data_IF_810991694505
#
_entry.id   IF_810991694505
#
_cell.length_a   1.000
_cell.length_b   1.000
_cell.length_c   1.000
_cell.angle_alpha   90.00
_cell.angle_beta   90.00
_cell.angle_gamma   90.00
#
_symmetry.space_group_name_H-M   'P 1'
#
loop_
_entity.id
_entity.type
_entity.pdbx_description
1 polymer ?
#
# COMPACT_ATOMS: atom_id res chain seq x y z
N UNK A 1 21.38 -10.84 -13.59
CA UNK A 1 20.34 -10.23 -14.56
C UNK A 1 19.35 -9.73 -13.32
N UNK A 2 19.42 -8.34 -12.88
CA UNK A 2 18.38 -7.52 -11.94
C UNK A 2 17.25 -7.69 -12.00
N UNK A 3 16.44 -7.79 -10.50
CA UNK A 3 15.21 -8.05 -10.71
C UNK A 3 14.72 -6.43 -9.91
N UNK A 4 13.64 -5.86 -10.65
CA UNK A 4 13.14 -4.58 -9.90
C UNK A 4 11.58 -4.62 -9.94
N UNK A 5 11.19 -4.59 -8.69
CA UNK A 5 9.76 -4.30 -8.28
C UNK A 5 8.73 -2.93 -8.27
N UNK A 6 8.03 -2.93 -8.30
CA UNK A 6 7.87 -1.23 -8.00
C UNK A 6 8.05 -0.59 -6.53
N UNK A 7 8.10 -1.32 -5.54
CA UNK A 7 8.98 -0.90 -4.19
C UNK A 7 9.88 -0.44 -4.73
N UNK A 8 10.82 -1.25 -5.36
CA UNK A 8 12.60 -0.56 -5.56
C UNK A 8 12.03 0.78 -6.14
N UNK A 9 11.24 0.81 -7.20
CA UNK A 9 10.88 2.02 -8.20
C UNK A 9 10.22 3.23 -7.37
N UNK A 10 9.51 3.10 -6.50
CA UNK A 10 8.83 3.89 -5.59
C UNK A 10 9.94 4.38 -4.18
N UNK A 11 10.74 3.61 -3.97
CA UNK A 11 11.60 4.08 -3.08
C UNK A 11 12.73 4.65 -3.50
N UNK A 12 13.11 4.67 -4.97
CA UNK A 12 14.50 5.64 -5.40
C UNK A 12 14.13 6.65 -6.14
N UNK A 13 12.56 7.17 -6.45
CA UNK A 13 11.74 7.99 -7.08
C UNK A 13 11.37 8.66 -5.51
N UNK A 14 11.27 8.66 -4.23
CA UNK A 14 11.25 9.15 -3.26
C UNK A 14 12.65 9.50 -2.39
N UNK A 15 13.45 8.68 -2.30
CA UNK A 15 15.13 8.72 -1.97
C UNK A 15 16.18 7.69 -1.98
N UNK A 16 17.03 7.81 -3.63
CA UNK A 16 17.99 7.13 -3.71
C UNK A 16 18.79 6.53 -2.25
N UNK A 17 19.70 7.17 -1.39
CA UNK A 17 19.73 7.02 -0.46
C UNK A 17 19.00 5.87 0.82
N UNK A 18 17.71 6.01 0.80
CA UNK A 18 16.38 5.08 1.35
C UNK A 18 16.78 3.73 0.71
N UNK A 19 17.03 3.95 -0.13
CA UNK A 19 17.16 2.09 -1.64
C UNK A 19 18.74 1.67 -0.83
N UNK A 20 19.78 2.57 -1.13
CA UNK A 20 21.20 1.37 -0.49
C UNK A 20 20.45 1.16 0.78
N UNK A 21 20.41 1.98 1.58
CA UNK A 21 20.17 1.61 3.50
C UNK A 21 19.02 0.12 3.53
N UNK A 22 17.93 0.09 2.57
CA UNK A 22 17.28 -0.67 3.03
C UNK A 22 17.29 -2.00 2.04
N UNK A 23 18.09 -1.98 1.33
CA UNK A 23 18.88 -3.11 -0.02
C UNK A 23 20.26 -3.37 -0.24
N UNK A 24 21.02 -2.17 -0.07
CA UNK A 24 22.51 -2.18 0.05
C UNK A 24 22.97 -2.31 -1.19
N UNK A 25 24.31 -2.10 -1.61
CA UNK A 25 24.84 -1.92 -2.67
C UNK A 25 26.57 -2.97 -2.56
N UNK A 26 26.76 -3.64 -3.61
CA UNK A 26 28.13 -4.18 -2.92
C UNK A 26 29.44 -3.30 -2.95
N UNK A 27 29.12 -1.66 -3.72
CA UNK A 27 30.24 -1.00 -3.96
C UNK A 27 30.62 -0.28 -2.55
N UNK A 28 29.37 -0.38 -1.45
CA UNK A 28 29.19 0.27 -0.21
C UNK A 28 29.14 -0.29 0.80
N UNK A 29 30.27 0.61 1.91
CA UNK A 29 30.10 -0.24 3.05
C UNK A 29 29.03 -0.40 3.41
N UNK A 30 27.41 -0.09 3.18
CA UNK A 30 26.68 -1.24 3.20
C UNK A 30 26.32 -2.15 2.06
N UNK A 31 26.70 -3.18 2.04
CA UNK A 31 26.68 -3.84 0.73
C UNK A 31 25.38 -4.69 0.64
N UNK A 32 25.34 -5.75 2.43
CA UNK A 32 23.86 -6.05 2.37
C UNK A 32 22.80 -5.17 2.43
N UNK A 33 23.09 -4.05 2.81
CA UNK A 33 21.79 -2.92 3.43
C UNK A 33 21.87 -3.08 4.72
N UNK A 34 20.99 -2.27 5.25
CA UNK A 34 20.47 -2.12 6.38
C UNK A 34 18.99 -3.08 6.87
N UNK A 35 18.25 -3.23 5.86
CA UNK A 35 17.07 -3.74 5.95
C UNK A 35 15.81 -2.66 6.53
N UNK A 36 14.80 -3.16 7.34
CA UNK A 36 14.36 -2.74 8.18
C UNK A 36 15.15 -2.24 9.60
N UNK A 37 15.06 -1.18 9.88
CA UNK A 37 15.76 -1.14 11.27
C UNK A 37 15.14 -1.43 12.07
N UNK A 38 15.61 -2.43 13.14
CA UNK A 38 15.03 -3.19 13.92
C UNK A 38 14.08 -1.82 14.99
N UNK A 39 12.94 -1.58 15.51
CA UNK A 39 12.85 -0.52 16.23
C UNK A 39 13.55 -0.87 17.59
N UNK A 40 14.12 0.85 17.94
CA UNK A 40 14.74 0.28 19.69
C UNK A 40 13.92 0.23 20.55
N UNK A 41 12.63 0.46 19.80
CA UNK A 41 11.78 0.27 21.20
C UNK A 41 10.71 -0.62 20.91
N UNK A 42 10.34 -1.59 21.58
CA UNK A 42 9.16 -2.87 21.33
C UNK A 42 7.56 -1.53 20.96
N UNK A 43 7.68 -0.66 21.58
CA UNK A 43 6.65 0.34 21.60
C UNK A 43 6.25 1.31 20.47
N UNK A 44 7.56 1.15 19.42
CA UNK A 44 7.92 2.83 18.63
C UNK A 44 6.93 1.73 17.33
N UNK A 45 6.94 0.10 17.04
CA UNK A 45 6.72 -0.57 16.35
C UNK A 45 5.30 -0.27 15.32
N UNK A 46 5.54 0.52 13.92
CA UNK A 46 3.86 0.46 13.42
C UNK A 46 3.48 -1.05 13.27
N UNK A 47 2.37 -1.01 14.20
CA UNK A 47 1.76 -2.13 14.38
C UNK A 47 1.59 -3.04 12.90
N UNK A 48 1.88 -4.46 12.95
CA UNK A 48 2.05 -5.45 12.17
C UNK A 48 0.45 -5.63 11.63
N UNK A 49 -0.12 -5.73 12.32
CA UNK A 49 -1.96 -5.89 12.64
C UNK A 49 -2.17 -5.74 11.11
N UNK A 50 -2.38 -4.41 10.91
CA UNK A 50 -2.67 -3.82 9.32
C UNK A 50 -2.08 -4.57 8.05
N UNK A 51 -1.00 -5.37 8.34
CA UNK A 51 -0.26 -6.23 7.14
C UNK A 51 -0.90 -7.28 7.23
N UNK A 52 -0.87 -8.31 8.40
CA UNK A 52 -1.96 -9.37 9.04
C UNK A 52 -3.06 -9.37 8.28
N UNK A 53 -4.25 -8.34 8.19
CA UNK A 53 -5.36 -8.30 7.92
C UNK A 53 -5.26 -7.85 6.72
N UNK A 54 -4.47 -7.22 5.67
CA UNK A 54 -4.08 -7.55 4.11
C UNK A 54 -4.19 -8.57 3.83
N UNK A 55 -2.77 -9.81 4.53
CA UNK A 55 -2.80 -10.77 3.70
C UNK A 55 -3.68 -11.57 4.10
N UNK A 56 -4.02 -11.92 5.16
CA UNK A 56 -5.92 -12.82 4.77
C UNK A 56 -6.74 -12.27 3.97
N UNK A 57 -7.14 -11.20 3.48
CA UNK A 57 -8.03 -10.69 2.91
C UNK A 57 -7.31 -11.05 1.31
N UNK A 58 -6.08 -11.04 1.30
CA UNK A 58 -5.43 -11.25 -0.06
C UNK A 58 -5.56 -13.02 0.16
N UNK A 59 -5.51 -13.67 0.49
CA UNK A 59 -5.48 -14.87 1.19
C UNK A 59 -6.93 -15.32 0.26
N UNK A 60 -8.37 -14.80 0.88
CA UNK A 60 -9.40 -14.69 0.80
C UNK A 60 -9.64 -14.73 -1.13
N UNK A 61 -9.13 -13.93 -1.34
CA UNK A 61 -9.00 -13.85 -3.14
C UNK A 61 -8.78 -15.03 -3.53
N UNK A 62 -7.36 -15.20 -3.30
CA UNK A 62 -6.85 -16.38 -3.96
C UNK A 62 -7.53 -17.50 -3.96
N UNK A 63 -7.70 -17.57 -2.91
CA UNK A 63 -9.21 -18.99 -2.45
C UNK A 63 -10.35 -19.18 -3.37
N UNK A 64 -10.89 -17.67 -3.28
CA UNK A 64 -12.14 -17.55 -3.94
C UNK A 64 -11.69 -17.72 -5.60
N UNK A 65 -10.66 -17.52 -6.37
CA UNK A 65 -10.87 -17.24 -7.75
C UNK A 65 -10.05 -18.89 -8.29
N UNK A 66 -8.62 -19.35 -7.20
CA UNK A 66 -8.35 -20.96 -7.50
C UNK A 66 -9.07 -21.98 -7.55
N UNK A 67 -10.13 -22.10 -6.34
CA UNK A 67 -10.96 -23.20 -5.97
C UNK A 67 -12.23 -23.10 -6.60
N UNK A 68 -12.46 -21.61 -7.68
CA UNK A 68 -13.38 -21.56 -8.36
C UNK A 68 -14.91 -21.43 -7.46
N UNK A 69 -14.98 -20.76 -6.13
CA UNK A 69 -15.96 -21.14 -4.91
C UNK A 69 -17.18 -20.40 -5.83
N UNK A 70 -17.18 -19.59 -6.52
CA UNK A 70 -18.18 -18.60 -7.08
C UNK A 70 -18.87 -19.66 -7.76
N UNK A 71 -18.55 -20.81 -8.54
CA UNK A 71 -19.38 -21.53 -9.21
C UNK A 71 -20.17 -22.54 -8.42
N UNK A 72 -20.12 -22.12 -6.69
CA UNK A 72 -20.55 -22.75 -5.81
C UNK A 72 -21.19 -21.86 -4.65
N UNK A 73 -22.15 -21.07 -5.21
CA UNK A 73 -22.28 -19.89 -3.95
C UNK A 73 -22.90 -20.05 -2.62
N UNK A 74 -23.65 -21.11 -2.87
CA UNK A 74 -24.29 -21.59 -1.25
C UNK A 74 -23.54 -22.24 -0.24
N UNK A 75 -21.96 -22.34 -0.73
CA UNK A 75 -20.78 -22.89 0.38
C UNK A 75 -19.48 -21.47 0.28
N UNK A 76 -19.91 -20.43 -0.48
CA UNK A 76 -18.47 -19.75 -0.56
C UNK A 76 -18.35 -18.84 0.77
N UNK A 77 -19.67 -18.22 0.71
CA UNK A 77 -19.46 -17.12 2.44
C UNK A 77 -18.61 -18.26 3.47
N UNK A 78 -19.27 -19.15 3.59
CA UNK A 78 -19.05 -20.29 4.18
C UNK A 78 -17.53 -20.53 4.93
N UNK A 79 -16.85 -20.89 3.33
CA UNK A 79 -15.66 -21.58 3.28
C UNK A 79 -14.94 -20.21 3.21
N UNK A 80 -15.23 -18.91 2.75
CA UNK A 80 -13.78 -18.14 2.77
C UNK A 80 -13.92 -17.50 4.19
N UNK A 81 -15.18 -17.79 5.29
CA UNK A 81 -15.02 -17.53 6.17
C UNK A 81 -14.27 -17.89 7.12
N UNK A 82 -14.04 -19.43 6.56
CA UNK A 82 -13.54 -20.13 7.37
C UNK A 82 -11.81 -20.21 7.07
N UNK A 83 -12.03 -20.01 5.54
CA UNK A 83 -9.86 -19.64 5.49
C UNK A 83 -9.42 -18.29 5.99
N UNK A 84 -10.31 -17.20 5.66
CA UNK A 84 -9.97 -15.65 6.72
C UNK A 84 -9.91 -16.23 7.89
N UNK A 85 -10.53 -17.26 8.73
CA UNK A 85 -10.20 -17.64 10.24
C UNK A 85 -9.14 -18.42 10.63
N UNK A 86 -9.02 -18.99 9.68
CA UNK A 86 -7.18 -20.45 9.66
C UNK A 86 -6.17 -19.20 9.28
N UNK A 87 -6.26 -18.09 8.38
CA UNK A 87 -5.16 -17.64 7.85
C UNK A 87 -4.91 -16.37 8.81
N UNK A 88 -5.58 -15.88 9.51
CA UNK A 88 -5.45 -15.01 10.45
C UNK A 88 -5.04 -15.78 11.96
N UNK A 89 -5.04 -16.87 12.25
CA UNK A 89 -4.64 -17.63 12.90
C UNK A 89 -3.26 -17.79 12.81
N UNK A 90 -3.06 -18.84 11.50
CA UNK A 90 -2.01 -18.82 10.99
C UNK A 90 -0.58 -17.98 10.92
N UNK A 91 -1.08 -16.73 10.91
CA UNK A 91 -0.27 -15.31 10.88
C UNK A 91 0.19 -14.92 12.14
N UNK A 92 -0.94 -14.97 12.96
CA UNK A 92 -0.57 -14.73 14.18
C UNK A 92 0.60 -15.48 14.90
N UNK A 93 0.45 -16.82 14.88
CA UNK A 93 1.42 -17.81 15.39
C UNK A 93 2.71 -17.57 14.47
N UNK A 94 2.92 -17.40 13.63
CA UNK A 94 4.01 -17.23 12.85
C UNK A 94 4.97 -15.59 13.42
N UNK A 95 3.93 -14.70 13.29
CA UNK A 95 4.76 -13.25 13.11
C UNK A 95 4.09 -12.67 14.65
N UNK A 96 5.09 -12.03 14.94
CA UNK A 96 4.90 -11.13 16.18
C UNK A 96 3.64 -9.98 16.65
N UNK A 97 2.72 -10.20 16.35
CA UNK A 97 1.62 -9.27 16.18
C UNK A 97 1.66 -8.27 17.46
N UNK A 98 1.71 -7.13 17.05
CA UNK A 98 1.18 -5.86 18.11
C UNK A 98 0.29 -4.96 17.86
N UNK A 99 -0.84 -5.49 18.59
CA UNK A 99 -2.10 -4.76 19.19
C UNK A 99 -2.34 -3.66 19.18
N UNK A 100 -1.72 -2.35 18.59
CA UNK A 100 -1.71 -1.41 19.32
C UNK A 100 -3.06 -0.24 19.09
N UNK A 101 -3.52 -0.06 18.22
CA UNK A 101 -4.68 0.66 17.39
C UNK A 101 -6.12 -0.09 17.57
N UNK A 102 -5.77 -1.11 17.58
CA UNK A 102 -7.39 -2.71 17.58
C UNK A 102 -6.93 -3.49 18.42
N UNK A 103 -8.37 -3.77 18.92
CA UNK A 103 -7.68 -5.34 19.68
C UNK A 103 -7.95 -6.58 18.70
N UNK A 104 -7.31 -7.81 18.97
CA UNK A 104 -7.14 -8.78 18.07
C UNK A 104 -8.44 -9.40 17.02
N UNK A 105 -9.84 -9.25 18.52
CA UNK A 105 -11.05 -9.26 18.00
C UNK A 105 -11.26 -8.20 17.05
N UNK A 106 -11.22 -7.49 17.21
CA UNK A 106 -11.83 -5.83 15.96
C UNK A 106 -11.26 -6.46 14.54
N UNK A 107 -9.40 -6.44 14.69
CA UNK A 107 -9.14 -7.19 13.75
C UNK A 107 -9.35 -8.02 12.78
N UNK A 108 -9.76 -9.65 14.07
CA UNK A 108 -10.51 -10.25 13.08
C UNK A 108 -12.22 -10.17 12.34
N UNK A 109 -12.57 -9.14 13.26
CA UNK A 109 -14.40 -8.83 12.77
C UNK A 109 -14.03 -8.00 11.38
N UNK A 110 -13.12 -7.20 11.17
CA UNK A 110 -12.61 -6.24 10.03
C UNK A 110 -12.24 -7.40 8.57
N UNK A 111 -11.44 -8.45 9.06
CA UNK A 111 -11.72 -9.36 8.25
C UNK A 111 -12.44 -10.17 7.49
N UNK A 112 -13.27 -10.86 8.67
CA UNK A 112 -14.73 -11.35 8.07
C UNK A 112 -15.62 -10.13 7.82
N UNK A 113 -15.82 -9.17 7.72
CA UNK A 113 -16.83 -8.12 7.72
C UNK A 113 -16.06 -7.94 5.68
N UNK A 114 -14.54 -7.98 5.67
CA UNK A 114 -13.91 -8.21 4.51
C UNK A 114 -14.42 -9.15 3.64
N UNK A 115 -14.39 -10.06 4.52
CA UNK A 115 -14.77 -11.01 3.21
C UNK A 115 -16.62 -10.87 2.41
N UNK A 116 -17.18 -10.65 3.52
CA UNK A 116 -18.75 -10.22 2.83
C UNK A 116 -18.36 -9.26 2.04
N UNK A 117 -18.15 -7.90 2.40
CA UNK A 117 -17.93 -6.64 1.71
C UNK A 117 -17.33 -7.24 0.03
N UNK A 118 -16.50 -7.76 0.03
CA UNK A 118 -15.78 -8.28 -0.82
C UNK A 118 -16.82 -8.99 -2.13
N UNK A 119 -17.18 -10.14 -1.21
CA UNK A 119 -18.87 -10.97 -2.32
C UNK A 119 -19.69 -10.28 -2.75
N UNK A 120 -19.55 -9.22 -1.60
CA UNK A 120 -20.81 -7.80 -2.35
C UNK A 120 -20.17 -7.20 -3.49
N UNK A 121 -18.52 -6.78 -3.41
CA UNK A 121 -18.27 -6.02 -4.64
C UNK A 121 -17.98 -6.88 -5.80
N UNK A 122 -18.03 -8.10 -5.88
CA UNK A 122 -17.67 -8.99 -6.77
C UNK A 122 -19.07 -9.40 -7.57
N UNK A 123 -20.36 -9.82 -6.73
CA UNK A 123 -21.53 -9.49 -7.13
C UNK A 123 -22.50 -8.40 -8.17
N UNK A 124 -21.62 -6.98 -7.23
CA UNK A 124 -22.06 -5.51 -8.09
C UNK A 124 -21.54 -5.10 -9.26
N UNK A 125 -20.15 -5.75 -9.69
CA UNK A 125 -19.13 -5.72 -11.04
C UNK A 125 -18.94 -6.69 -11.42
N UNK A 126 -19.90 -7.72 -11.14
CA UNK A 126 -19.71 -9.01 -12.08
C UNK A 126 -18.73 -9.83 -12.29
N UNK A 127 -17.88 -9.24 -11.10
CA UNK A 127 -16.05 -10.28 -11.23
C UNK A 127 -16.47 -11.58 -11.35
N UNK A 128 -17.76 -12.08 -12.11
CA UNK A 128 -17.92 -13.64 -12.44
C UNK A 128 -16.85 -14.10 -13.51
N UNK A 129 -16.05 -14.48 -13.20
CA UNK A 129 -15.21 -14.83 -15.20
C UNK A 129 -15.70 -16.29 -15.17
N UNK A 130 -16.29 -17.38 -16.08
CA UNK A 130 -15.59 -17.97 -16.22
C UNK A 130 -14.95 -18.58 -17.02
N UNK A 131 -14.25 -17.26 -18.25
CA UNK A 131 -13.80 -17.47 -18.69
C UNK A 131 -12.00 -17.07 -18.34
N UNK A 132 -11.56 -16.33 -17.41
CA UNK A 132 -10.12 -16.32 -16.90
C UNK A 132 -10.67 -15.16 -15.61
N UNK A 133 -9.98 -15.82 -14.65
CA UNK A 133 -9.86 -15.25 -13.69
C UNK A 133 -8.58 -15.74 -12.33
N UNK A 134 -7.19 -14.83 -12.78
CA UNK A 134 -6.21 -15.31 -11.83
C UNK A 134 -5.65 -14.32 -10.58
N UNK A 135 -5.77 -14.99 -9.79
CA UNK A 135 -5.46 -14.00 -7.99
C UNK A 135 -3.27 -14.60 -8.13
N UNK A 136 -3.05 -13.38 -7.51
CA UNK A 136 -1.60 -13.69 -7.20
C UNK A 136 -0.73 -13.47 -8.33
N UNK A 137 -1.20 -12.75 -9.65
CA UNK A 137 0.08 -13.23 -10.60
C UNK A 137 0.85 -12.61 -10.92
N UNK A 138 2.11 -13.29 -10.67
CA UNK A 138 3.01 -13.26 -10.47
C UNK A 138 3.43 -13.26 -12.24
N UNK A 139 4.31 -11.72 -12.62
CA UNK A 139 4.92 -11.63 -14.06
C UNK A 139 6.23 -11.01 -13.63
N UNK A 140 6.89 -11.40 -14.41
CA UNK A 140 8.89 -11.13 -14.62
C UNK A 140 9.15 -11.47 -15.98
N UNK A 141 8.55 -10.08 -16.60
CA UNK A 141 9.21 -9.97 -17.88
C UNK A 141 10.67 -9.48 -17.84
N UNK A 142 11.37 -9.98 -18.87
CA UNK A 142 12.53 -8.90 -19.40
C UNK A 142 12.53 -7.71 -20.24
N UNK A 143 12.43 -6.41 -19.67
CA UNK A 143 12.87 -5.14 -20.27
C UNK A 143 13.74 -5.23 -21.41
N UNK A 144 14.93 -5.37 -20.81
CA UNK A 144 15.94 -5.13 -21.56
C UNK A 144 16.89 -6.83 -21.84
N UNK A 145 18.55 -6.64 -21.98
CA UNK A 145 18.87 -7.75 -21.88
C UNK A 145 19.70 -7.75 -20.31
N UNK A 146 19.43 -6.87 -19.59
CA UNK A 146 20.36 -6.68 -17.75
C UNK A 146 19.07 -6.57 -17.28
N UNK A 147 18.02 -6.74 -17.34
CA UNK A 147 17.09 -6.20 -16.50
C UNK A 147 15.49 -7.05 -16.20
N UNK A 148 15.00 -7.49 -15.73
CA UNK A 148 13.61 -7.92 -15.20
C UNK A 148 12.65 -7.36 -14.70
N UNK A 149 11.54 -7.21 -14.94
CA UNK A 149 10.94 -6.09 -14.06
C UNK A 149 9.65 -6.99 -13.53
N UNK A 150 9.37 -6.80 -12.50
CA UNK A 150 8.70 -7.90 -11.59
C UNK A 150 7.50 -7.30 -11.18
N UNK A 151 6.46 -7.77 -10.89
CA UNK A 151 5.26 -7.63 -10.26
C UNK A 151 4.12 -8.85 -10.35
N UNK A 152 2.95 -8.58 -9.10
CA UNK A 152 2.55 -9.46 -8.45
C UNK A 152 0.73 -8.77 -8.55
N UNK A 153 0.21 -9.30 -9.05
CA UNK A 153 -0.94 -8.45 -9.28
C UNK A 153 -2.37 -8.86 -8.65
N UNK A 154 -2.70 -8.74 -7.27
CA UNK A 154 -3.80 -9.45 -6.81
C UNK A 154 -4.92 -10.15 -7.53
N UNK A 155 -5.29 -9.77 -8.02
CA UNK A 155 -6.46 -10.39 -9.58
C UNK A 155 -6.38 -9.67 -10.91
N UNK A 156 -6.16 -11.03 -11.86
CA UNK A 156 -6.31 -10.28 -13.06
C UNK A 156 -7.75 -11.35 -13.36
N UNK A 157 -8.76 -10.89 -14.26
CA UNK A 157 -9.79 -10.97 -14.77
C UNK A 157 -10.50 -10.56 -16.11
N UNK A 158 -11.28 -11.08 -16.84
CA UNK A 158 -12.15 -10.58 -17.44
C UNK A 158 -13.77 -10.62 -17.74
N UNK A 159 -14.22 -9.28 -17.45
CA UNK A 159 -15.31 -9.43 -17.04
C UNK A 159 -16.52 -9.70 -18.31
N UNK A 160 -17.93 -9.61 -18.39
CA UNK A 160 -18.83 -10.14 -19.04
C UNK A 160 -18.41 -9.34 -20.26
N UNK A 161 -17.83 -8.27 -20.82
CA UNK A 161 -17.78 -7.43 -21.66
C UNK A 161 -16.49 -8.34 -22.42
N UNK A 162 -15.62 -8.97 -22.02
CA UNK A 162 -14.68 -9.28 -22.07
C UNK A 162 -13.16 -8.39 -22.22
N UNK A 163 -13.60 -7.38 -21.33
CA UNK A 163 -12.59 -6.62 -20.58
C UNK A 163 -12.01 -7.35 -19.97
N UNK A 164 -10.28 -6.75 -20.22
CA UNK A 164 -9.54 -7.17 -19.11
C UNK A 164 -9.34 -6.07 -18.37
N UNK A 165 -8.92 -6.73 -16.82
CA UNK A 165 -8.76 -6.11 -15.97
C UNK A 165 -7.98 -6.71 -14.99
N UNK A 166 -7.00 -5.34 -14.38
CA UNK A 166 -6.08 -5.37 -13.14
C UNK A 166 -6.17 -4.91 -12.10
N UNK A 167 -6.84 -5.96 -10.74
CA UNK A 167 -7.15 -5.03 -9.74
C UNK A 167 -6.41 -5.57 -8.74
N UNK A 168 -6.12 -4.45 -7.71
CA UNK A 168 -5.70 -4.33 -5.97
C UNK A 168 -6.66 -4.47 -4.93
N UNK A 169 -6.50 -5.20 -3.88
CA UNK A 169 -7.49 -4.88 -2.88
C UNK A 169 -6.74 -3.95 -1.46
N UNK A 170 -7.47 -3.27 -1.38
CA UNK A 170 -7.12 -2.29 -0.42
C UNK A 170 -7.59 -2.29 1.15
N UNK A 171 -7.35 -2.72 2.04
CA UNK A 171 -8.02 -2.96 3.48
C UNK A 171 -7.82 -1.54 4.05
N UNK A 172 -7.88 -0.25 3.19
CA UNK A 172 -7.40 1.12 3.83
C UNK A 172 -8.95 1.59 4.07
N UNK A 173 -8.37 1.93 5.44
CA UNK A 173 -9.47 3.32 6.43
C UNK A 173 -10.04 4.35 5.44
N UNK A 174 -9.51 4.86 4.55
CA UNK A 174 -9.58 5.89 3.69
C UNK A 174 -9.27 5.86 2.21
N UNK A 175 -10.15 5.23 1.32
CA UNK A 175 -9.47 5.27 -0.12
C UNK A 175 -8.91 6.55 -0.50
N UNK A 176 -8.13 5.85 -1.62
CA UNK A 176 -7.30 6.62 -2.19
C UNK A 176 -6.29 7.64 -1.32
N UNK A 177 -5.95 7.68 -0.29
CA UNK A 177 -5.68 8.42 0.59
C UNK A 177 -3.87 8.12 0.64
N UNK A 178 -3.56 6.72 0.37
CA UNK A 178 -2.12 6.16 0.18
C UNK A 178 -1.50 5.59 -0.72
N UNK A 179 -2.96 5.18 -1.68
CA UNK A 179 -2.77 4.80 -3.04
C UNK A 179 -1.76 4.94 -3.67
N UNK A 180 -0.94 3.97 -4.49
CA UNK A 180 0.05 5.08 -5.79
C UNK A 180 -0.52 4.39 -6.93
N UNK A 181 -1.40 5.27 -8.00
CA UNK A 181 -1.71 4.63 -8.99
C UNK A 181 -0.81 4.11 -10.02
N UNK A 182 0.66 4.45 -9.60
CA UNK A 182 1.63 3.86 -10.31
C UNK A 182 1.51 2.70 -10.11
N UNK A 183 1.05 1.62 -9.19
CA UNK A 183 1.65 0.72 -8.78
C UNK A 183 0.41 -0.27 -9.87
N UNK A 184 -0.29 0.08 -9.95
CA UNK A 184 -1.26 -0.54 -10.98
C UNK A 184 -0.55 -0.36 -12.60
N UNK A 185 -0.30 0.82 -13.17
CA UNK A 185 0.10 1.08 -14.16
C UNK A 185 1.77 0.12 -14.58
N UNK A 186 1.86 0.00 -13.09
CA UNK A 186 3.06 -0.51 -13.14
C UNK A 186 3.16 -2.44 -13.52
N UNK A 187 1.59 -3.05 -12.65
CA UNK A 187 1.72 -3.97 -13.34
C UNK A 187 1.14 -4.50 -14.91
N UNK A 188 0.47 -3.18 -14.80
CA UNK A 188 0.27 -3.11 -16.57
C UNK A 188 1.05 -3.10 -17.45
N UNK A 189 2.72 -2.38 -17.30
CA UNK A 189 3.74 -2.43 -17.85
C UNK A 189 4.20 -4.48 -17.61
N UNK A 190 4.31 -4.95 -16.57
CA UNK A 190 4.68 -5.94 -16.72
C UNK A 190 3.75 -6.94 -17.30
N UNK A 191 2.18 -6.43 -17.20
CA UNK A 191 1.83 -7.51 -17.70
C UNK A 191 1.65 -7.59 -19.81
N UNK A 192 1.54 -6.65 -20.21
CA UNK A 192 1.81 -6.35 -21.34
C UNK A 192 3.61 -6.68 -22.10
N UNK A 193 4.38 -6.48 -21.10
CA UNK A 193 5.81 -7.20 -21.44
C UNK A 193 6.08 -8.51 -21.55
N UNK A 194 4.92 -9.20 -20.70
CA UNK A 194 5.11 -10.97 -20.58
C UNK A 194 4.23 -11.04 -21.59
N UNK A 195 2.58 -10.89 -21.66
CA UNK A 195 1.47 -11.11 -22.76
C UNK A 195 1.47 -10.50 -23.76
N UNK A 196 2.00 -9.57 -24.17
CA UNK A 196 1.55 -8.97 -25.07
C UNK A 196 0.73 -7.66 -25.34
N UNK A 197 -0.35 -7.89 -24.61
CA UNK A 197 -1.30 -7.33 -24.56
C UNK A 197 -1.30 -6.31 -23.22
N UNK A 198 -2.37 -4.87 -23.48
CA UNK A 198 -1.99 -4.15 -22.40
C UNK A 198 -4.04 -4.64 -21.18
N UNK A 199 -4.14 -4.23 -20.60
CA UNK A 199 -5.38 -4.51 -19.70
C UNK A 199 -6.14 -3.55 -20.40
N UNK A 200 -7.02 -3.46 -20.37
CA UNK A 200 -8.51 -2.77 -20.68
C UNK A 200 -8.74 -1.72 -19.47
N UNK A 201 -8.85 -2.15 -18.16
CA UNK A 201 -8.84 -1.69 -17.17
C UNK A 201 -8.10 -1.65 -15.94
N UNK A 202 -7.57 -1.02 -15.24
CA UNK A 202 -6.93 -1.08 -13.76
C UNK A 202 -8.08 -0.70 -12.83
N UNK A 203 -7.74 -0.94 -11.51
CA UNK A 203 -8.35 -0.58 -10.26
C UNK A 203 -8.14 -1.42 -9.21
N UNK A 204 -8.48 -0.04 -7.57
CA UNK A 204 -8.37 -0.42 -6.66
C UNK A 204 -9.95 -0.38 -5.87
N UNK A 205 -10.16 -2.18 -5.32
CA UNK A 205 -11.38 -2.45 -4.64
C UNK A 205 -10.89 -2.84 -3.21
N UNK A 206 -12.39 -2.01 -2.58
CA UNK A 206 -11.88 -2.00 -0.76
C UNK A 206 -12.52 -2.67 -0.22
N UNK A 207 -12.34 -3.58 0.36
CA UNK A 207 -12.72 -4.63 1.67
C UNK A 207 -13.45 -4.12 2.33
N UNK A 208 -13.57 -2.36 2.89
CA UNK A 208 -14.13 -1.87 3.94
C UNK A 208 -15.24 -1.56 3.33
N UNK A 209 -15.27 -0.74 2.20
CA UNK A 209 -16.65 -0.24 1.78
C UNK A 209 -16.83 -0.68 0.15
N UNK A 210 -17.68 -1.54 0.71
CA UNK A 210 -18.60 -2.40 -0.75
C UNK A 210 -19.50 -0.47 -0.77
N UNK A 211 -20.78 -0.93 -2.11
CA UNK A 211 -21.73 -0.06 -2.47
C UNK A 211 -22.43 0.16 -1.34
N UNK A 212 -23.12 -0.83 -0.37
CA UNK A 212 -24.16 -0.51 1.01
C UNK A 212 -23.34 0.30 1.84
N UNK A 213 -22.05 -0.08 2.02
CA UNK A 213 -21.41 0.98 3.02
C UNK A 213 -20.21 1.82 2.44
N UNK A 214 -20.46 2.57 1.72
CA UNK A 214 -19.67 3.71 1.37
C UNK A 214 -18.69 4.64 2.10
N UNK A 215 -17.51 5.01 2.06
CA UNK A 215 -16.73 5.70 2.90
C UNK A 215 -17.50 6.67 3.30
N UNK A 216 -16.87 7.35 4.48
CA UNK A 216 -17.62 8.75 4.64
C UNK A 216 -17.33 9.83 3.72
N UNK A 217 -16.02 9.93 2.86
CA UNK A 217 -15.61 11.21 2.14
C UNK A 217 -15.16 10.00 0.72
N UNK A 218 -16.12 10.02 -0.41
CA UNK A 218 -15.96 9.57 -1.36
C UNK A 218 -14.89 10.38 -2.12
N UNK A 219 -13.83 9.72 -2.15
CA UNK A 219 -12.34 9.88 -3.54
C UNK A 219 -12.83 11.16 -4.59
N UNK A 220 -14.27 10.53 -5.51
CA UNK A 220 -14.54 10.94 -6.38
C UNK A 220 -15.74 11.50 -6.00
N UNK A 221 -16.43 12.84 -5.38
CA UNK A 221 -17.55 13.01 -5.23
C UNK A 221 -18.56 13.46 -6.37
N UNK A 222 -18.05 13.20 -7.85
CA UNK A 222 -19.09 13.35 -8.87
C UNK A 222 -19.51 12.18 -9.39
N UNK A 223 -18.95 10.99 -8.77
CA UNK A 223 -19.52 9.67 -8.76
C UNK A 223 -20.04 8.70 -7.85
N UNK A 224 -20.53 7.96 -8.06
CA UNK A 224 -21.58 7.04 -7.37
C UNK A 224 -20.11 6.09 -6.67
N UNK A 225 -20.41 5.93 -4.94
CA UNK A 225 -19.63 4.86 -4.96
C UNK A 225 -20.12 3.40 -4.84
N UNK A 226 -18.82 2.98 -5.68
CA UNK A 226 -19.53 1.23 -5.90
C UNK A 226 -18.26 0.65 -5.32
N UNK A 227 -17.45 0.52 -4.36
CA UNK A 227 -16.21 -0.28 -4.04
C UNK A 227 -15.16 -0.39 -4.66
N UNK A 228 -15.29 0.22 -5.58
CA UNK A 228 -14.02 -0.20 -6.88
C UNK A 228 -13.99 1.54 -7.76
N UNK A 229 -12.50 1.55 -7.33
CA UNK A 229 -12.10 3.38 -8.13
C UNK A 229 -11.47 2.67 -9.74
N UNK A 230 -11.90 2.88 -10.32
CA UNK A 230 -10.98 3.14 -11.43
C UNK A 230 -9.83 3.84 -11.57
N UNK A 231 -8.23 3.66 -12.36
CA UNK A 231 -7.48 3.87 -12.48
C UNK A 231 -6.86 4.02 -14.25
N UNK A 232 -7.22 5.51 -14.53
CA UNK A 232 -6.68 5.24 -16.14
C UNK A 232 -5.44 4.98 -16.24
N UNK A 233 -5.07 4.36 -17.39
CA UNK A 233 -3.92 3.53 -18.31
C UNK A 233 -3.78 4.12 -19.29
N UNK A 234 -2.43 4.74 -20.20
CA UNK A 234 -2.80 5.03 -21.08
C UNK A 234 -1.10 4.35 -21.76
N UNK A 235 -1.04 4.48 -23.26
CA UNK A 235 0.50 3.99 -23.76
C UNK A 235 1.77 5.07 -23.09
N UNK A 236 1.37 6.34 -22.78
CA UNK A 236 2.60 6.98 -22.22
C UNK A 236 2.74 6.88 -21.08
N UNK A 237 2.08 6.55 -20.00
CA UNK A 237 1.71 5.55 -18.90
C UNK A 237 2.94 4.51 -18.79
N UNK A 238 2.79 3.55 -19.85
CA UNK A 238 3.55 2.27 -19.44
C UNK A 238 5.17 2.87 -19.83
N UNK A 239 5.45 3.92 -21.03
CA UNK A 239 6.90 4.00 -21.58
C UNK A 239 7.14 5.07 -20.72
N UNK A 240 6.37 5.64 -19.92
CA UNK A 240 6.85 6.67 -18.66
C UNK A 240 7.99 5.54 -17.74
N UNK A 241 6.90 4.96 -17.33
CA UNK A 241 7.11 3.78 -16.51
C UNK A 241 8.47 2.76 -16.85
N UNK A 242 8.23 1.98 -17.95
CA UNK A 242 9.66 1.53 -18.59
C UNK A 242 11.13 2.59 -18.60
N UNK A 243 11.21 3.62 -19.11
CA UNK A 243 11.87 4.38 -18.55
C UNK A 243 12.32 4.73 -17.51
N UNK A 244 11.58 4.90 -15.96
CA UNK A 244 11.83 4.53 -14.91
C UNK A 244 12.48 3.59 -14.13
N UNK A 245 11.75 2.59 -14.84
CA UNK A 245 12.33 1.60 -14.54
C UNK A 245 14.08 1.45 -15.44
N UNK A 246 14.75 1.68 -16.11
CA UNK A 246 15.83 1.70 -17.05
C UNK A 246 17.01 2.92 -16.10
N UNK A 247 15.94 3.66 -15.77
CA UNK A 247 16.66 4.59 -14.79
C UNK A 247 17.15 4.38 -13.67
N UNK A 248 16.10 3.67 -12.85
CA UNK A 248 16.09 3.39 -11.35
C UNK A 248 17.33 2.49 -11.94
N UNK A 249 17.42 1.38 -12.57
CA UNK A 249 18.09 0.63 -12.67
C UNK A 249 20.08 0.53 -13.12
N UNK A 250 20.35 2.11 -13.81
CA UNK A 250 21.04 2.77 -13.61
C UNK A 250 21.75 3.59 -12.21
N UNK A 251 20.91 4.17 -12.17
CA UNK A 251 21.38 4.75 -10.03
C UNK A 251 21.64 3.86 -9.77
N UNK A 252 21.19 2.17 -9.03
CA UNK A 252 21.67 1.19 -8.55
C UNK A 252 23.06 0.94 -9.14
N UNK A 253 22.79 0.66 -10.43
CA UNK A 253 24.46 0.52 -11.30
C UNK A 253 25.54 1.10 -10.98
N UNK A 254 25.53 2.53 -10.97
CA UNK A 254 26.33 3.38 -10.83
C UNK A 254 26.74 3.29 -9.53
N UNK A 255 26.11 3.26 -8.65
CA UNK A 255 26.26 3.47 -6.97
C UNK A 255 25.68 4.65 -6.18
N UNK A 256 25.59 6.00 -7.01
CA UNK A 256 25.81 6.97 -6.56
C UNK A 256 23.53 7.29 -6.07
N UNK A 257 23.81 6.75 -4.44
CA UNK A 257 22.34 6.75 -3.83
C UNK A 257 22.29 8.47 -3.32
N UNK A 258 21.91 9.59 -4.01
CA UNK A 258 21.81 11.25 -3.12
C UNK A 258 20.36 11.08 -2.06
N UNK A 259 20.54 11.71 -1.12
CA UNK A 259 19.66 11.78 0.18
C UNK A 259 18.68 12.63 -0.90
N UNK A 260 17.29 12.77 -0.73
CA UNK A 260 16.35 13.61 -1.18
C UNK A 260 15.36 13.93 0.40
N UNK A 261 15.67 14.52 1.30
CA UNK A 261 15.10 15.04 2.31
C UNK A 261 14.67 15.72 2.60
N UNK A 262 13.27 15.53 1.01
CA UNK A 262 12.44 16.82 1.79
C UNK A 262 11.34 16.01 2.80
N UNK A 263 10.30 16.89 3.78
CA UNK A 263 9.50 16.44 4.30
C UNK A 263 8.37 15.07 4.16
N UNK A 264 7.91 15.43 3.08
CA UNK A 264 6.90 14.12 3.07
C UNK A 264 7.49 12.90 2.69
N UNK A 265 8.88 12.54 1.97
CA UNK A 265 9.58 11.64 2.12
C UNK A 265 10.09 11.31 3.06
N UNK A 266 10.61 12.35 3.66
CA UNK A 266 11.20 11.88 5.76
C UNK A 266 10.45 11.31 6.96
N UNK A 267 8.99 12.16 6.37
CA UNK A 267 7.71 11.90 7.90
C UNK A 267 7.61 10.01 8.11
N UNK A 268 7.93 9.25 6.78
CA UNK A 268 7.83 7.74 6.86
C UNK A 268 8.89 7.09 6.46
N UNK A 269 10.12 7.36 6.44
CA UNK A 269 11.24 7.20 6.52
C UNK A 269 12.05 6.27 7.72
N UNK A 270 12.35 5.10 7.45
CA UNK A 270 12.62 4.08 8.59
C UNK A 270 13.83 4.88 9.58
N UNK A 271 14.42 5.71 8.43
CA UNK A 271 16.31 6.04 8.54
C UNK A 271 16.39 7.50 9.28
N UNK A 272 14.80 8.08 9.28
CA UNK A 272 14.52 9.45 9.79
C UNK A 272 15.74 10.11 10.63
N UNK A 273 16.17 8.88 11.50
CA UNK A 273 16.81 9.55 12.82
C UNK A 273 18.56 9.18 12.58
N UNK A 274 18.45 8.09 11.65
CA UNK A 274 19.98 8.30 11.24
C UNK A 274 20.13 9.00 10.22
N UNK A 275 19.35 9.99 9.74
CA UNK A 275 19.84 10.60 8.10
C UNK A 275 20.62 11.70 8.00
N UNK A 276 21.44 11.99 8.61
CA UNK A 276 22.61 13.03 8.36
C UNK A 276 21.36 14.49 7.34
N UNK A 277 21.38 14.05 6.21
CA UNK A 277 20.96 15.08 5.35
C UNK A 277 19.39 15.20 5.88
N UNK A 278 18.82 14.82 6.37
CA UNK A 278 17.85 15.30 7.21
C UNK A 278 18.11 15.88 8.36
N UNK A 279 18.62 15.72 9.44
CA UNK A 279 19.37 16.29 10.27
C UNK A 279 19.44 17.51 10.04
N UNK A 280 20.12 17.63 9.09
CA UNK A 280 20.85 19.19 8.43
C UNK A 280 19.46 20.26 7.97
N UNK A 281 18.51 19.61 7.02
CA UNK A 281 17.79 20.00 6.78
C UNK A 281 16.37 20.88 7.65
N UNK A 282 16.59 19.77 9.13
CA UNK A 282 15.77 20.34 10.33
C UNK A 282 16.61 21.22 10.83
N UNK A 283 17.83 20.98 11.04
CA UNK A 283 18.28 22.55 11.75
C UNK A 283 18.61 23.44 10.64
N UNK A 284 18.25 23.64 9.28
CA UNK A 284 18.10 24.61 8.93
C UNK A 284 16.79 25.23 8.95
N UNK A 285 15.62 24.29 8.90
CA UNK A 285 14.52 24.66 8.65
C UNK A 285 14.27 25.69 10.29
N UNK A 286 14.84 24.73 11.45
CA UNK A 286 14.90 25.58 12.72
C UNK A 286 15.57 26.87 12.65
N UNK A 287 16.58 27.17 12.19
CA UNK A 287 17.06 28.90 12.14
C UNK A 287 16.61 29.17 11.55
N UNK A 288 15.74 28.81 10.26
CA UNK A 288 14.57 30.26 9.37
C UNK A 288 13.34 30.39 10.52
N UNK A 289 12.95 29.78 11.52
CA UNK A 289 11.73 30.15 12.45
C UNK A 289 11.72 31.39 12.79
N UNK A 290 11.20 32.43 12.79
CA UNK A 290 11.70 33.29 13.90
C UNK A 290 10.87 33.03 14.85
N UNK A 291 11.57 33.54 16.18
CA UNK A 291 11.33 33.44 17.17
C UNK A 291 9.80 33.78 17.51
N UNK A 292 8.85 32.95 18.06
CA UNK A 292 7.12 33.35 18.58
C UNK A 292 7.34 34.00 19.27
N UNK A 293 7.13 35.52 18.93
CA UNK A 293 6.34 36.07 20.58
C UNK A 293 6.30 35.46 21.62
N UNK A 294 6.31 35.60 22.79
CA UNK A 294 5.57 34.92 24.04
C UNK A 294 4.29 35.57 23.92
N UNK A 295 2.98 34.43 23.60
CA UNK A 295 2.11 35.02 23.98
C UNK A 295 2.11 35.95 25.36
N UNK A 296 1.28 37.24 25.47
CA UNK A 296 0.89 37.31 26.81
C UNK A 296 -0.36 36.96 27.39
N UNK A 297 0.14 35.98 28.08
CA UNK A 297 -0.99 35.58 29.05
C UNK A 297 -1.94 36.53 29.25
N UNK A 298 -2.32 36.98 29.28
CA UNK A 298 -3.35 37.92 29.89
C UNK A 298 -4.53 37.38 31.12
N UNK A 299 -3.73 36.78 31.95
CA UNK A 299 -4.50 36.04 32.73
C UNK A 299 -4.70 36.58 34.27
N UNK A 300 -4.92 37.94 34.25
CA UNK A 300 -5.29 38.07 35.68
C UNK A 300 -6.80 38.80 35.79
N UNK A 301 -7.96 37.59 35.89
CA UNK A 301 -8.94 37.19 36.46
C UNK A 301 -8.46 37.76 37.83
N UNK A 302 -8.84 39.08 38.55
CA UNK A 302 -8.85 38.90 40.20
C UNK A 302 -10.10 38.47 40.48
N UNK A 303 -9.95 37.28 41.46
CA UNK A 303 -11.25 36.75 41.61
C UNK A 303 -11.44 37.58 43.05
N UNK A 304 -12.23 38.41 43.17
CA UNK A 304 -12.88 39.58 44.13
C UNK A 304 -13.39 38.16 45.27
N UNK A 305 -13.02 37.93 46.46
CA UNK A 305 -13.78 37.34 47.45
C UNK A 305 -15.05 38.23 47.81
N UNK A 306 -16.18 37.72 47.70
CA UNK A 306 -17.57 38.45 48.66
C UNK A 306 -17.60 38.50 49.25
N UNK A 307 -17.74 39.86 50.49
CA UNK A 307 -17.56 39.63 51.81
C UNK A 307 -19.31 39.07 52.46
N UNK A 308 -18.92 38.00 52.81
CA UNK A 308 -20.38 37.49 53.38
C UNK A 308 -20.55 38.05 54.74
N UNK A 309 -21.78 38.77 54.74
CA UNK A 309 -21.71 39.53 55.98
C UNK A 309 -23.18 37.98 57.13
N UNK A 310 -22.79 37.99 58.22
CA UNK A 310 -23.26 36.83 59.37
C UNK A 310 -24.55 37.31 58.77
#
# INVERSE_FOLDING_TARGET
MKRLYWSHISMVRKCPLRYLWYKGHPDHDLGAGLGKPKPLAFEERPSEHFKLMGSVLSKVVEVMYNDRLLEKPKDCLSKLTEVAQQEFEKLEQTHHIMWTYLTREEAMKICLDGVRNFLEIVKDHRMISKSYAQSELSMTPQINKSLKVCGIADLVYRDLDGKLWILDGKNASTPMKYEDEDQLRWYALCFRLEYGVLPDKLGFFYFRYPKSNPPKKNPDPSSEWTGLVEVSLTEDDIRRLGNEAIETHRIIERGVFEANPVPKNCSFCEFENICEARQEQKRLNAAKRKPKEPKEYDNYKTFTLGSGKL
#
